data_IF_647085086524
#
_entry.id   IF_647085086524
#
_cell.length_a   1.000
_cell.length_b   1.000
_cell.length_c   1.000
_cell.angle_alpha   90.00
_cell.angle_beta   90.00
_cell.angle_gamma   90.00
#
_symmetry.space_group_name_H-M   'P 1'
#
loop_
_entity.id
_entity.type
_entity.pdbx_description
1 polymer ?
#
# COMPACT_ATOMS: atom_id res chain seq x y z
N UNK A 1 3.62 -9.58 -32.75
CA UNK A 1 4.15 -9.49 -31.51
C UNK A 1 5.12 -9.90 -31.21
N UNK A 2 6.68 -9.54 -31.06
CA UNK A 2 7.17 -10.21 -30.09
C UNK A 2 6.64 -10.74 -28.40
N UNK A 3 6.44 -11.48 -28.37
CA UNK A 3 5.84 -12.37 -26.78
C UNK A 3 7.18 -12.24 -26.13
N UNK A 4 7.45 -11.56 -24.88
CA UNK A 4 8.46 -11.47 -23.98
C UNK A 4 8.91 -13.16 -23.95
N UNK A 5 10.44 -13.17 -24.13
CA UNK A 5 10.72 -14.55 -23.68
C UNK A 5 10.52 -14.34 -22.34
N UNK A 6 10.12 -15.73 -21.95
CA UNK A 6 9.73 -16.44 -20.62
C UNK A 6 10.86 -16.08 -19.88
N UNK A 7 10.81 -15.06 -18.84
CA UNK A 7 11.86 -14.32 -17.67
C UNK A 7 11.76 -15.52 -16.97
N UNK A 8 13.16 -16.74 -16.80
CA UNK A 8 13.15 -18.02 -16.46
C UNK A 8 13.73 -17.40 -15.02
N UNK A 9 13.66 -16.28 -14.71
CA UNK A 9 14.62 -15.45 -13.01
C UNK A 9 13.06 -16.11 -12.29
N UNK A 10 13.72 -16.44 -11.02
CA UNK A 10 13.26 -16.70 -9.83
C UNK A 10 12.57 -15.14 -9.56
N UNK A 11 11.11 -15.19 -9.52
CA UNK A 11 10.40 -13.91 -9.15
C UNK A 11 11.01 -12.89 -8.27
N UNK A 12 11.35 -14.33 -7.02
CA UNK A 12 11.56 -13.24 -5.46
C UNK A 12 13.42 -13.08 -5.66
N UNK A 13 13.87 -13.36 -6.74
CA UNK A 13 15.14 -12.60 -6.78
C UNK A 13 15.20 -11.50 -7.73
N UNK A 14 13.90 -11.60 -8.51
CA UNK A 14 14.56 -10.69 -9.50
C UNK A 14 13.41 -9.27 -8.30
N UNK A 15 12.66 -10.06 -7.29
CA UNK A 15 11.81 -8.84 -6.57
C UNK A 15 13.42 -8.59 -5.76
N UNK A 16 14.14 -9.04 -4.66
CA UNK A 16 15.63 -9.04 -4.28
C UNK A 16 16.59 -7.80 -4.99
N UNK A 17 16.45 -8.60 -6.18
CA UNK A 17 17.31 -7.77 -6.66
C UNK A 17 17.35 -6.27 -6.89
N UNK A 18 15.86 -5.82 -7.14
CA UNK A 18 15.36 -4.67 -7.49
C UNK A 18 15.46 -3.68 -6.27
N UNK A 19 15.50 -4.13 -5.12
CA UNK A 19 15.98 -3.77 -3.70
C UNK A 19 17.57 -3.29 -3.44
N UNK A 20 18.59 -4.02 -4.21
CA UNK A 20 19.84 -3.81 -3.84
C UNK A 20 20.24 -2.45 -4.10
N UNK A 21 20.26 -1.64 -5.37
CA UNK A 21 20.62 -0.38 -4.95
C UNK A 21 19.56 0.65 -4.42
N UNK A 22 18.81 0.79 -4.03
CA UNK A 22 17.93 1.03 -3.10
C UNK A 22 18.60 1.71 -1.77
N UNK A 23 18.84 3.14 -1.86
CA UNK A 23 19.54 3.50 -0.52
C UNK A 23 18.19 3.23 1.19
N UNK A 24 19.07 2.32 1.66
CA UNK A 24 18.47 2.28 3.04
C UNK A 24 17.94 3.72 3.54
N UNK A 25 16.65 3.45 3.70
CA UNK A 25 15.91 4.88 4.57
C UNK A 25 16.67 5.36 5.83
N UNK A 26 16.91 6.71 6.11
CA UNK A 26 17.61 7.42 7.22
C UNK A 26 16.94 6.93 8.67
N UNK A 27 18.05 6.22 9.40
CA UNK A 27 17.06 5.41 10.49
C UNK A 27 16.23 7.14 11.44
N UNK A 28 14.70 6.60 11.76
CA UNK A 28 14.43 7.83 12.53
C UNK A 28 15.05 7.79 13.81
N UNK A 29 15.11 8.87 14.75
CA UNK A 29 14.97 8.99 15.61
C UNK A 29 14.36 7.92 17.27
N UNK A 30 14.66 7.02 17.70
CA UNK A 30 14.27 6.20 18.83
C UNK A 30 13.31 6.89 19.48
N UNK A 31 12.78 6.52 20.05
CA UNK A 31 11.05 7.03 21.02
C UNK A 31 11.98 7.17 22.07
N UNK A 32 11.48 7.73 23.09
CA UNK A 32 11.66 8.47 24.54
C UNK A 32 11.48 6.91 25.10
N UNK A 33 10.54 6.21 25.13
CA UNK A 33 10.14 4.79 25.68
C UNK A 33 9.51 3.85 24.60
N UNK A 34 9.90 2.98 24.53
CA UNK A 34 8.95 2.11 24.16
C UNK A 34 9.34 0.28 25.18
N UNK A 35 7.72 -0.68 25.32
CA UNK A 35 8.13 -1.82 25.56
C UNK A 35 8.48 -2.75 24.66
N UNK A 36 9.77 -3.69 24.70
CA UNK A 36 10.09 -4.41 24.13
C UNK A 36 9.22 -5.67 24.37
N UNK A 37 8.73 -6.07 24.81
CA UNK A 37 7.81 -7.64 25.11
C UNK A 37 6.31 -6.99 24.68
N UNK A 38 6.12 -5.85 24.23
CA UNK A 38 5.00 -5.33 23.11
C UNK A 38 5.54 -4.95 21.73
N UNK A 39 3.80 -5.64 21.28
CA UNK A 39 4.14 -5.98 19.68
C UNK A 39 2.70 -4.88 19.69
N UNK A 40 2.35 -3.98 18.44
CA UNK A 40 1.36 -3.07 17.88
C UNK A 40 1.09 -3.68 16.22
N UNK A 41 -0.16 -4.54 16.15
CA UNK A 41 -0.70 -5.01 14.99
C UNK A 41 -1.68 -4.00 14.02
N UNK A 42 -1.06 -3.51 13.16
CA UNK A 42 -2.14 -2.53 11.53
C UNK A 42 -2.61 -3.17 10.95
N UNK A 43 -3.09 -4.03 10.24
CA UNK A 43 -3.91 -4.79 9.68
C UNK A 43 -4.38 -3.92 8.56
N UNK A 44 -4.09 -3.78 6.97
CA UNK A 44 -4.80 -3.11 6.46
C UNK A 44 -5.36 -3.77 5.26
N UNK A 45 -6.40 -3.77 5.04
CA UNK A 45 -7.36 -4.52 4.01
C UNK A 45 -8.18 -3.79 3.02
N UNK A 46 -8.79 -4.55 2.03
CA UNK A 46 -9.72 -3.88 1.08
C UNK A 46 -9.43 -2.07 0.96
N UNK A 47 -8.42 -1.24 0.96
CA UNK A 47 -7.67 -0.07 0.50
C UNK A 47 -8.58 0.08 -0.74
N UNK A 48 -8.05 -0.94 -1.37
CA UNK A 48 -8.98 -0.91 -3.23
C UNK A 48 -8.12 0.83 -3.79
N UNK A 49 -6.63 0.93 -3.46
CA UNK A 49 -6.18 2.07 -4.31
C UNK A 49 -6.35 2.01 -5.49
N UNK A 50 -6.53 2.94 -6.14
CA UNK A 50 -7.01 3.46 -7.42
C UNK A 50 -8.80 3.11 -8.26
N UNK A 51 -9.29 2.70 -7.44
CA UNK A 51 -10.75 2.59 -7.35
C UNK A 51 -11.20 3.96 -7.34
N UNK A 52 -12.65 4.11 -8.42
CA UNK A 52 -13.42 5.11 -8.90
C UNK A 52 -14.81 5.05 -8.04
N UNK A 53 -15.39 5.57 -7.14
CA UNK A 53 -16.43 5.99 -6.93
C UNK A 53 -16.99 7.50 -6.96
N UNK A 54 -18.38 7.48 -7.85
CA UNK A 54 -19.09 8.94 -8.23
C UNK A 54 -20.19 9.04 -6.83
N UNK A 55 -19.94 9.77 -6.30
CA UNK A 55 -20.64 10.13 -5.14
C UNK A 55 -22.22 10.43 -5.31
N UNK A 56 -22.67 11.48 -6.21
CA UNK A 56 -23.65 11.32 -6.40
C UNK A 56 -24.87 9.93 -6.92
N UNK A 57 -23.94 8.57 -7.44
CA UNK A 57 -24.30 7.47 -7.50
C UNK A 57 -23.96 6.75 -6.37
N UNK A 58 -23.22 6.83 -5.45
CA UNK A 58 -22.70 6.12 -4.14
C UNK A 58 -22.93 6.42 -2.83
N UNK A 59 -23.06 7.99 -2.95
CA UNK A 59 -23.36 8.93 -1.81
C UNK A 59 -21.94 9.13 -1.20
N UNK A 60 -21.23 9.23 -1.75
CA UNK A 60 -19.33 9.37 -1.58
C UNK A 60 -18.57 8.91 -2.67
N UNK A 61 -17.75 10.13 -2.87
CA UNK A 61 -16.66 9.81 -3.85
C UNK A 61 -15.58 8.98 -3.53
N UNK A 62 -14.87 8.07 -4.09
CA UNK A 62 -13.66 7.72 -3.85
C UNK A 62 -12.67 7.86 -4.60
N UNK A 63 -11.47 7.83 -4.65
CA UNK A 63 -10.59 7.79 -5.69
C UNK A 63 -9.23 7.41 -5.02
N UNK A 64 -8.43 7.60 -6.14
CA UNK A 64 -6.80 7.41 -5.55
C UNK A 64 -6.20 7.89 -4.48
N UNK A 65 -6.35 9.41 -4.48
CA UNK A 65 -6.07 10.53 -3.53
C UNK A 65 -6.58 10.14 -1.89
N UNK A 66 -8.12 9.77 -1.55
CA UNK A 66 -9.22 10.14 -0.56
C UNK A 66 -8.47 8.53 -0.01
N UNK A 67 -8.07 7.40 -1.04
CA UNK A 67 -7.55 5.99 -0.16
C UNK A 67 -6.26 6.39 0.27
N UNK A 68 -5.04 6.81 -0.23
CA UNK A 68 -4.07 7.08 0.13
C UNK A 68 -3.97 7.81 1.52
N UNK A 69 -4.96 8.98 1.57
CA UNK A 69 -4.91 10.07 2.54
C UNK A 69 -6.19 9.18 3.72
N UNK A 70 -6.83 8.94 3.51
CA UNK A 70 -7.68 7.48 4.16
C UNK A 70 -6.37 6.76 4.87
N UNK A 71 -5.78 5.91 4.33
CA UNK A 71 -5.09 5.49 5.02
C UNK A 71 -3.90 6.01 5.78
N UNK A 72 -3.21 6.89 5.36
CA UNK A 72 -2.46 7.55 6.43
C UNK A 72 -2.83 8.03 7.86
N UNK A 73 -4.34 8.13 7.85
CA UNK A 73 -4.92 9.40 8.60
C UNK A 73 -5.84 8.60 9.44
N UNK A 74 -6.13 7.31 8.91
CA UNK A 74 -5.88 5.53 9.78
C UNK A 74 -5.22 4.90 10.93
N UNK A 75 -3.98 5.15 10.14
CA UNK A 75 -2.16 4.38 10.65
C UNK A 75 -2.21 5.64 11.15
N UNK A 76 -2.10 6.80 11.14
CA UNK A 76 -1.93 7.89 12.06
C UNK A 76 -2.60 7.92 13.63
N UNK A 77 -4.06 7.36 13.23
CA UNK A 77 -4.69 7.74 14.41
C UNK A 77 -4.61 6.48 15.48
N UNK A 78 -3.94 5.43 14.62
CA UNK A 78 -4.15 3.93 15.19
C UNK A 78 -2.96 3.99 16.15
N UNK A 79 -1.44 4.63 15.52
CA UNK A 79 -0.24 4.95 16.15
C UNK A 79 -0.27 5.72 17.51
N UNK A 80 -0.73 7.02 17.63
CA UNK A 80 -1.11 7.46 18.48
C UNK A 80 -2.04 7.41 19.17
N UNK A 81 -2.91 5.93 19.38
CA UNK A 81 -3.59 5.57 20.22
C UNK A 81 -3.01 4.20 21.18
N UNK A 82 -2.07 3.55 20.34
CA UNK A 82 -1.50 2.43 20.67
C UNK A 82 -0.61 2.34 22.25
N UNK A 83 -0.33 1.54 22.93
CA UNK A 83 0.69 1.79 23.61
C UNK A 83 1.72 1.81 22.72
N UNK A 84 3.30 2.36 23.51
CA UNK A 84 4.40 2.41 23.07
C UNK A 84 5.29 0.82 22.96
N UNK A 85 5.02 0.39 21.17
CA UNK A 85 5.42 -0.98 21.56
C UNK A 85 7.10 -1.31 21.25
N UNK A 86 7.61 -2.11 21.38
CA UNK A 86 8.72 -2.06 20.70
C UNK A 86 9.12 -2.80 19.44
N UNK A 87 7.89 -3.38 19.27
CA UNK A 87 7.94 -3.87 17.54
C UNK A 87 6.60 -3.41 16.97
N UNK A 88 6.26 -3.05 16.09
CA UNK A 88 4.92 -2.38 15.08
C UNK A 88 5.14 -3.47 13.52
N UNK A 89 3.88 -4.19 13.49
CA UNK A 89 3.79 -4.26 12.34
C UNK A 89 2.19 -3.69 11.56
N UNK A 90 2.91 -3.58 10.23
CA UNK A 90 2.16 -2.78 9.27
C UNK A 90 1.55 -3.78 7.88
N UNK A 91 0.55 -4.74 7.73
CA UNK A 91 0.32 -5.92 7.46
C UNK A 91 -0.72 -5.83 6.01
N UNK A 92 -0.74 -5.58 5.02
CA UNK A 92 -1.31 -5.32 4.08
C UNK A 92 -1.98 -6.82 3.55
N UNK A 93 -3.38 -7.00 4.07
CA UNK A 93 -4.01 -8.55 4.34
C UNK A 93 -4.47 -9.17 2.83
N UNK A 94 -4.45 -7.67 2.05
CA UNK A 94 -4.98 -8.20 0.68
C UNK A 94 -5.74 -7.27 -0.02
N UNK A 95 -6.22 -7.24 -1.22
CA UNK A 95 -6.88 -5.94 -2.21
C UNK A 95 -6.44 -4.62 -1.67
N UNK A 96 -4.83 -4.13 -1.58
CA UNK A 96 -4.43 -2.94 -1.62
C UNK A 96 -4.93 -1.70 -2.93
N UNK A 97 -4.66 -2.97 -4.12
CA UNK A 97 -4.99 -2.24 -5.53
C UNK A 97 -6.01 -2.61 -5.99
N UNK A 98 -7.02 -2.04 -6.43
CA UNK A 98 -8.32 -1.98 -7.57
C UNK A 98 -8.00 -2.88 -8.72
N UNK A 99 -6.85 -2.21 -8.91
CA UNK A 99 -6.77 -3.34 -10.43
C UNK A 99 -5.05 -4.08 -10.57
N UNK A 100 -5.13 -5.03 -11.15
CA UNK A 100 -3.48 -5.54 -11.74
C UNK A 100 -3.00 -5.45 -12.86
N UNK A 101 -3.54 -4.90 -13.49
CA UNK A 101 -3.33 -3.96 -14.73
C UNK A 101 -3.78 -2.58 -15.40
N UNK A 102 -3.26 -2.29 -16.47
CA UNK A 102 -3.40 -0.86 -16.78
C UNK A 102 -4.93 -1.52 -17.87
N UNK A 103 -5.44 -2.60 -17.96
CA UNK A 103 -6.89 -3.12 -19.04
C UNK A 103 -7.91 -2.38 -18.09
N UNK A 104 -8.05 -2.15 -17.08
CA UNK A 104 -8.91 -1.91 -16.53
C UNK A 104 -10.22 -2.92 -16.12
N UNK A 105 -9.88 -3.96 -16.09
CA UNK A 105 -10.76 -5.29 -16.36
C UNK A 105 -9.69 -6.46 -15.47
N UNK A 106 -11.04 -6.92 -14.65
CA UNK A 106 -10.64 -8.08 -14.15
C UNK A 106 -9.99 -9.11 -15.05
N UNK A 107 -8.79 -9.88 -14.75
CA UNK A 107 -8.28 -10.74 -15.51
C UNK A 107 -8.87 -12.22 -15.77
N UNK A 108 -9.81 -12.59 -14.98
CA UNK A 108 -10.39 -14.18 -15.51
C UNK A 108 -11.44 -13.94 -16.34
N UNK A 109 -12.62 -12.84 -15.98
CA UNK A 109 -13.95 -12.91 -16.17
C UNK A 109 -14.05 -11.37 -17.08
N UNK A 110 -13.08 -10.84 -17.31
CA UNK A 110 -13.01 -9.18 -18.08
C UNK A 110 -13.94 -8.32 -17.59
N UNK A 111 -14.59 -8.28 -16.36
CA UNK A 111 -15.31 -7.14 -15.70
C UNK A 111 -14.90 -6.17 -15.82
N UNK A 112 -15.37 -5.13 -16.16
CA UNK A 112 -15.18 -3.39 -16.26
C UNK A 112 -14.89 -3.00 -15.00
N UNK A 113 -13.44 -2.41 -14.80
CA UNK A 113 -13.67 -1.77 -13.13
C UNK A 113 -13.60 -0.06 -13.22
N UNK A 114 -14.31 0.34 -12.79
CA UNK A 114 -13.84 1.72 -12.73
C UNK A 114 -13.03 2.13 -11.55
N UNK A 115 -11.98 2.74 -12.55
CA UNK A 115 -10.57 3.13 -12.19
C UNK A 115 -10.67 4.44 -12.06
N UNK A 116 -9.93 5.51 -11.18
CA UNK A 116 -9.40 6.87 -11.02
C UNK A 116 -8.64 7.23 -12.03
N UNK A 117 -7.23 6.13 -12.44
CA UNK A 117 -6.65 6.63 -13.05
C UNK A 117 -5.26 5.66 -13.41
N UNK A 118 -4.28 6.51 -14.53
CA UNK A 118 -3.21 5.43 -15.04
C UNK A 118 -2.88 4.57 -14.00
N UNK A 119 -2.65 2.98 -14.12
CA UNK A 119 -2.19 2.07 -13.34
C UNK A 119 -0.88 2.26 -12.47
N UNK A 120 0.06 2.98 -13.45
CA UNK A 120 1.35 3.02 -12.86
C UNK A 120 1.46 4.45 -11.86
N UNK A 121 0.67 5.59 -12.01
CA UNK A 121 0.14 6.12 -11.30
C UNK A 121 -0.15 6.08 -9.66
N UNK A 122 -0.94 5.41 -9.35
CA UNK A 122 -1.70 4.55 -8.76
C UNK A 122 -0.78 3.14 -7.82
N UNK A 123 -0.56 2.71 -8.48
CA UNK A 123 0.78 2.13 -8.09
C UNK A 123 1.40 2.68 -7.29
N UNK A 124 2.53 3.98 -7.83
CA UNK A 124 3.38 5.15 -6.96
C UNK A 124 2.76 5.58 -5.70
N UNK A 125 1.60 5.94 -5.98
CA UNK A 125 0.96 6.50 -4.83
C UNK A 125 0.24 5.29 -3.81
N UNK A 126 0.09 4.42 -3.88
CA UNK A 126 0.19 3.26 -2.90
C UNK A 126 1.27 3.06 -2.28
N UNK A 127 2.84 2.88 -3.17
CA UNK A 127 4.27 2.48 -2.97
C UNK A 127 4.34 3.58 -1.42
N UNK A 128 3.92 4.54 -1.90
CA UNK A 128 4.37 6.12 -0.99
C UNK A 128 2.85 6.19 0.20
N UNK A 129 1.60 5.79 0.07
CA UNK A 129 1.12 5.87 1.10
C UNK A 129 1.73 4.79 2.48
N UNK A 130 2.06 3.16 1.56
CA UNK A 130 2.25 2.38 2.46
C UNK A 130 3.92 2.89 3.39
N UNK A 131 4.72 3.44 2.57
CA UNK A 131 5.58 3.80 2.87
C UNK A 131 5.72 4.71 4.18
N UNK A 132 4.80 5.75 4.13
CA UNK A 132 4.10 6.96 4.88
C UNK A 132 3.56 6.28 6.26
N UNK A 133 3.13 5.00 6.02
CA UNK A 133 2.38 4.46 6.72
C UNK A 133 3.15 3.44 7.83
N UNK A 134 4.46 3.15 7.44
CA UNK A 134 5.97 2.64 7.87
C UNK A 134 6.48 3.79 8.94
N UNK A 135 6.42 5.00 7.97
CA UNK A 135 7.16 6.24 8.59
C UNK A 135 6.46 7.03 9.67
N UNK A 136 5.27 6.55 9.97
CA UNK A 136 4.24 6.98 10.90
C UNK A 136 4.50 5.70 12.03
N UNK A 137 4.93 4.77 11.74
CA UNK A 137 4.60 3.69 12.93
C UNK A 137 6.09 3.26 13.48
N UNK A 138 6.68 3.65 13.06
CA UNK A 138 7.77 3.84 13.20
C UNK A 138 8.81 5.17 14.27
N UNK A 139 8.13 6.07 14.63
CA UNK A 139 8.31 7.21 14.82
C UNK A 139 7.56 7.33 16.91
#
# INVERSE_FOLDING_TARGET
MLKPAADDTDPLERIREAFTDLPAAPPAPPPLYADDDLLTFYPIADAHVGALAWGEETGKDYDTKIACDRLRSWVGQCVASAPASGTGVILVAGDLLHADDQTSQTLESRHVLDVDTRHFRTLDMAISGLAACIDLAAR
#
